data_IF_817130299585
#
_entry.id   IF_817130299585
#
_cell.length_a   1.000
_cell.length_b   1.000
_cell.length_c   1.000
_cell.angle_alpha   90.00
_cell.angle_beta   90.00
_cell.angle_gamma   90.00
#
_symmetry.space_group_name_H-M   'P 1'
#
loop_
_entity.id
_entity.type
_entity.pdbx_description
1 polymer ?
#
# COMPACT_ATOMS: atom_id res chain seq x y z
N UNK A 1 -37.22 42.55 -4.99
CA UNK A 1 -36.43 41.31 -6.15
C UNK A 1 -35.59 40.67 -5.34
N UNK A 2 -36.07 39.74 -5.06
CA UNK A 2 -35.24 38.52 -4.63
C UNK A 2 -34.34 37.97 -5.08
N UNK A 3 -33.10 38.32 -4.39
CA UNK A 3 -32.04 37.33 -4.91
C UNK A 3 -31.88 35.69 -5.07
N UNK A 4 -31.79 35.14 -6.12
CA UNK A 4 -31.49 33.37 -6.50
C UNK A 4 -30.54 32.64 -5.78
N UNK A 5 -30.62 32.24 -4.14
CA UNK A 5 -29.61 31.37 -3.61
C UNK A 5 -29.10 30.44 -4.50
N UNK A 6 -27.63 30.27 -4.74
CA UNK A 6 -26.90 29.26 -5.34
C UNK A 6 -26.88 28.29 -4.58
N UNK A 7 -27.78 27.02 -5.31
CA UNK A 7 -27.48 25.83 -4.25
C UNK A 7 -26.16 25.70 -4.65
N UNK A 8 -25.19 25.01 -3.59
CA UNK A 8 -23.49 24.63 -3.47
C UNK A 8 -24.10 22.99 -3.85
N UNK A 9 -24.16 22.07 -4.45
CA UNK A 9 -24.08 21.03 -4.59
C UNK A 9 -23.08 20.25 -3.74
N UNK A 10 -22.87 19.42 -3.14
CA UNK A 10 -21.81 18.55 -2.71
C UNK A 10 -20.64 18.10 -3.75
N UNK A 11 -19.31 18.55 -3.90
CA UNK A 11 -18.69 18.11 -5.15
C UNK A 11 -18.25 16.75 -4.72
N UNK A 12 -18.63 15.82 -4.87
CA UNK A 12 -18.29 14.03 -4.75
C UNK A 12 -17.18 13.63 -5.02
N UNK A 13 -15.77 14.25 -4.90
CA UNK A 13 -14.32 13.20 -5.20
C UNK A 13 -14.67 11.83 -5.47
N UNK A 14 -15.42 11.22 -6.54
CA UNK A 14 -15.41 9.87 -6.90
C UNK A 14 -14.01 9.69 -7.51
N UNK A 15 -12.86 9.07 -6.77
CA UNK A 15 -11.44 8.77 -6.76
C UNK A 15 -11.93 7.31 -8.06
N UNK A 16 -11.29 7.40 -9.47
CA UNK A 16 -11.22 6.20 -10.34
C UNK A 16 -10.77 5.12 -9.09
N UNK A 17 -11.21 3.71 -8.79
CA UNK A 17 -10.71 3.00 -8.29
C UNK A 17 -10.06 2.29 -9.63
N UNK A 18 -8.88 2.53 -9.98
CA UNK A 18 -7.27 1.93 -10.73
C UNK A 18 -8.18 0.31 -10.36
N UNK A 19 -8.85 -0.37 -11.51
CA UNK A 19 -9.05 -1.59 -11.28
C UNK A 19 -7.24 -2.08 -11.75
N UNK A 20 -6.84 -2.49 -10.90
CA UNK A 20 -5.88 -3.47 -11.24
C UNK A 20 -6.23 -4.82 -12.37
N UNK A 21 -5.32 -4.69 -13.00
CA UNK A 21 -5.97 -5.96 -13.68
C UNK A 21 -5.37 -7.15 -12.48
N UNK A 22 -6.18 -8.28 -12.02
CA UNK A 22 -6.05 -9.33 -11.55
C UNK A 22 -4.87 -9.77 -11.71
N UNK A 23 -4.28 -10.36 -13.38
CA UNK A 23 -2.93 -10.77 -13.79
C UNK A 23 -1.73 -10.17 -13.30
N UNK A 24 -1.54 -9.18 -12.72
CA UNK A 24 0.09 -9.08 -12.03
C UNK A 24 -0.15 -8.82 -10.23
N UNK A 25 -1.26 -9.54 -9.67
CA UNK A 25 -0.87 -10.00 -8.37
C UNK A 25 -0.20 -10.88 -8.09
N UNK A 26 0.93 -10.90 -7.22
CA UNK A 26 2.02 -12.18 -6.65
C UNK A 26 1.06 -12.01 -5.18
N UNK A 27 0.44 -13.44 -5.19
CA UNK A 27 0.54 -14.39 -4.21
C UNK A 27 1.29 -14.67 -3.23
N UNK A 28 1.66 -14.71 -1.89
CA UNK A 28 2.25 -15.36 -0.72
C UNK A 28 1.73 -16.01 0.04
N UNK A 29 1.82 -17.11 0.16
CA UNK A 29 0.85 -18.13 1.38
C UNK A 29 2.46 -18.20 2.96
N UNK A 30 1.62 -18.38 3.77
CA UNK A 30 2.47 -18.11 5.05
C UNK A 30 1.69 -19.23 5.77
N UNK A 31 2.06 -20.12 6.35
CA UNK A 31 1.81 -21.40 7.29
C UNK A 31 2.35 -21.34 8.66
N UNK A 32 1.47 -21.23 9.67
CA UNK A 32 1.44 -21.83 11.12
C UNK A 32 1.24 -22.61 11.67
N UNK A 33 2.60 -23.38 12.27
CA UNK A 33 2.19 -24.88 13.37
C UNK A 33 1.41 -24.43 14.05
N UNK A 34 0.68 -25.34 15.01
CA UNK A 34 -0.71 -24.94 15.88
C UNK A 34 -0.40 -24.73 17.06
N UNK A 35 0.87 -24.62 17.62
CA UNK A 35 1.55 -24.24 18.50
C UNK A 35 2.38 -22.93 18.26
N UNK A 36 2.14 -22.62 17.52
CA UNK A 36 2.90 -20.81 17.25
C UNK A 36 1.77 -20.03 17.93
N UNK A 37 1.92 -18.80 18.17
CA UNK A 37 1.05 -17.83 19.47
C UNK A 37 0.99 -16.58 18.02
N UNK A 38 1.71 -16.81 17.27
CA UNK A 38 1.92 -15.68 16.63
C UNK A 38 0.34 -15.11 15.78
N UNK A 39 0.01 -16.12 15.21
CA UNK A 39 -1.65 -16.38 15.10
C UNK A 39 -2.36 -15.25 15.55
N UNK A 40 -2.49 -15.91 16.75
CA UNK A 40 -3.20 -15.25 18.27
C UNK A 40 -3.00 -13.62 18.24
N UNK A 41 -1.73 -13.60 18.70
CA UNK A 41 -0.94 -12.01 18.16
C UNK A 41 -1.47 -11.01 17.18
N UNK A 42 -1.60 -12.27 16.19
CA UNK A 42 -1.84 -11.13 14.76
C UNK A 42 -3.53 -10.65 15.07
N UNK A 43 -4.68 -12.05 15.39
CA UNK A 43 -5.97 -11.62 15.34
C UNK A 43 -6.06 -10.25 16.48
N UNK A 44 -4.90 -10.62 17.70
CA UNK A 44 -5.33 -9.18 18.28
C UNK A 44 -4.95 -8.40 18.26
N UNK A 45 -3.93 -7.52 17.44
CA UNK A 45 -3.36 -6.75 17.01
C UNK A 45 -4.26 -6.44 15.75
N UNK A 46 -4.94 -7.09 14.86
CA UNK A 46 -5.37 -6.55 13.95
C UNK A 46 -6.95 -6.33 14.62
N UNK A 47 -7.31 -6.48 15.38
CA UNK A 47 -8.60 -6.45 16.36
C UNK A 47 -8.41 -4.80 16.90
N UNK A 48 -7.32 -4.61 17.73
CA UNK A 48 -7.13 -3.33 18.42
C UNK A 48 -6.74 -2.39 16.91
N UNK A 49 -6.80 -2.19 15.49
CA UNK A 49 -6.41 -1.37 14.66
C UNK A 49 -7.60 -1.32 14.29
N UNK A 50 -8.51 -2.42 14.60
CA UNK A 50 -10.14 -2.34 13.54
C UNK A 50 -9.31 -2.53 12.01
N UNK A 51 -8.34 -3.48 11.63
CA UNK A 51 -8.12 -4.10 10.33
C UNK A 51 -7.80 -5.22 9.95
N UNK A 52 -7.47 -6.17 8.93
CA UNK A 52 -7.40 -7.50 8.76
C UNK A 52 -6.35 -7.63 9.13
N UNK A 53 -6.22 -8.94 9.11
CA UNK A 53 -4.77 -9.87 9.84
C UNK A 53 -4.09 -9.69 8.37
N UNK A 54 -4.30 -9.73 6.96
CA UNK A 54 -3.48 -9.51 6.07
C UNK A 54 -3.57 -7.99 5.50
N UNK A 55 -3.71 -7.22 5.58
CA UNK A 55 -3.69 -5.73 5.91
C UNK A 55 -2.71 -5.97 6.91
N UNK A 56 -2.65 -6.28 8.25
CA UNK A 56 -1.47 -5.78 9.04
C UNK A 56 -0.19 -6.45 8.61
N UNK A 57 0.06 -7.78 8.29
CA UNK A 57 1.16 -8.76 7.66
C UNK A 57 1.45 -7.64 6.09
N UNK A 58 0.81 -7.40 5.68
CA UNK A 58 1.18 -6.62 4.54
C UNK A 58 1.80 -5.12 4.71
N UNK A 59 1.14 -4.41 5.96
CA UNK A 59 2.44 -3.60 6.18
C UNK A 59 3.01 -3.55 7.38
N UNK A 60 3.14 -4.94 7.90
CA UNK A 60 4.56 -5.41 8.45
C UNK A 60 5.64 -5.72 7.45
N UNK A 61 5.44 -6.53 6.06
CA UNK A 61 6.55 -7.05 5.26
C UNK A 61 6.80 -5.68 4.98
N UNK A 62 6.20 -4.55 4.61
CA UNK A 62 6.03 -3.37 3.89
C UNK A 62 7.06 -2.22 4.99
N UNK A 63 7.11 -2.20 6.25
CA UNK A 63 7.90 -1.30 6.90
C UNK A 63 9.44 -2.11 7.13
N UNK A 64 9.24 -3.79 7.46
CA UNK A 64 10.59 -4.84 7.52
C UNK A 64 11.29 -4.27 6.33
N UNK A 65 10.88 -4.20 5.14
CA UNK A 65 11.32 -4.18 3.89
C UNK A 65 11.84 -2.85 3.82
N UNK A 66 11.27 -1.48 4.11
CA UNK A 66 11.41 -0.27 4.14
C UNK A 66 13.61 0.06 5.21
N UNK A 67 13.30 -0.65 6.45
CA UNK A 67 14.13 -0.58 7.03
C UNK A 67 15.44 -1.64 6.53
N UNK A 68 15.51 -2.90 5.47
CA UNK A 68 17.06 -3.47 5.33
C UNK A 68 17.10 -2.58 4.08
N UNK A 69 16.53 -1.68 3.23
CA UNK A 69 17.18 -0.48 2.54
C UNK A 69 17.45 0.47 3.07
N UNK A 70 18.81 0.09 4.10
CA UNK A 70 19.90 0.64 4.67
C UNK A 70 20.69 1.03 3.51
N UNK A 71 20.66 2.37 2.72
CA UNK A 71 20.80 3.37 2.24
C UNK A 71 21.95 2.88 0.67
N UNK A 72 21.37 3.29 -0.23
CA UNK A 72 21.91 2.63 -1.58
C UNK A 72 22.69 3.99 -1.75
N UNK A 73 22.92 4.69 -1.19
CA UNK A 73 23.34 6.43 -1.52
C UNK A 73 22.27 7.21 -2.26
N UNK A 74 22.71 8.55 -2.28
CA UNK A 74 21.67 9.65 -3.35
C UNK A 74 21.17 8.77 -4.40
N UNK A 75 19.81 9.26 -4.55
CA UNK A 75 19.15 8.70 -5.90
C UNK A 75 20.38 9.13 -6.97
N UNK A 76 20.06 8.04 -7.50
CA UNK A 76 19.93 7.76 -9.16
C UNK A 76 19.34 8.71 -9.84
N UNK A 77 19.76 9.57 -10.59
CA UNK A 77 19.19 10.29 -11.80
C UNK A 77 18.67 9.82 -13.02
N UNK A 78 17.64 10.12 -13.45
CA UNK A 78 16.78 8.87 -14.59
C UNK A 78 16.75 10.33 -15.74
N UNK A 79 16.98 9.75 -16.73
CA UNK A 79 16.10 10.38 -18.13
C UNK A 79 15.08 10.63 -17.97
N UNK A 80 14.29 10.04 -17.18
CA UNK A 80 12.94 10.82 -17.40
C UNK A 80 11.94 10.62 -15.57
N UNK A 81 11.16 10.48 -15.29
CA UNK A 81 10.35 9.64 -14.29
C UNK A 81 10.11 8.16 -14.10
N UNK A 82 9.96 7.79 -15.20
CA UNK A 82 9.88 6.08 -14.72
C UNK A 82 11.32 5.93 -15.11
N UNK A 83 12.17 6.18 -15.57
CA UNK A 83 13.12 5.41 -15.78
C UNK A 83 14.14 6.12 -14.10
N UNK A 84 13.89 7.25 -13.51
CA UNK A 84 14.31 7.38 -12.06
C UNK A 84 13.79 6.27 -11.26
N UNK A 85 12.49 5.82 -11.19
CA UNK A 85 11.77 4.89 -10.25
C UNK A 85 12.18 3.28 -10.53
N UNK A 86 12.81 3.10 -11.55
CA UNK A 86 13.36 1.96 -12.33
C UNK A 86 14.55 1.74 -11.50
N UNK A 87 15.96 2.85 -11.81
CA UNK A 87 16.82 2.97 -11.52
C UNK A 87 17.27 3.02 -9.44
N UNK A 88 16.48 3.23 -8.79
CA UNK A 88 16.01 3.52 -7.68
C UNK A 88 15.34 2.62 -7.09
N UNK A 89 15.07 1.26 -7.66
CA UNK A 89 14.36 -0.14 -7.21
C UNK A 89 12.95 0.30 -6.56
N UNK A 90 12.41 1.54 -7.15
CA UNK A 90 10.93 1.56 -6.77
C UNK A 90 9.92 0.75 -8.08
N UNK A 91 10.10 0.77 -9.27
CA UNK A 91 9.94 0.06 -9.94
C UNK A 91 10.77 -1.08 -11.03
N UNK A 92 9.89 -1.94 -11.38
CA UNK A 92 10.59 -2.47 -13.10
C UNK A 92 10.91 -2.28 -13.90
N UNK A 93 11.82 -2.32 -14.82
CA UNK A 93 11.92 -2.36 -16.17
C UNK A 93 10.92 -2.37 -17.02
N UNK A 94 10.39 -2.20 -17.64
CA UNK A 94 9.44 -2.62 -19.23
C UNK A 94 9.58 -3.69 -19.57
#
# INVERSE_FOLDING_TARGET
MSEPRLAIQPYVVRYPVEQYRDSDMKEIKIRFQERETMPDKLEKRAKELDITIEQLVKRFICAGMEDYETDDGPAKPGESLDDFFVQNGVLKPK
#
